data_IF_184933264883
#
_entry.id   IF_184933264883
#
_cell.length_a   1.000
_cell.length_b   1.000
_cell.length_c   1.000
_cell.angle_alpha   90.00
_cell.angle_beta   90.00
_cell.angle_gamma   90.00
#
_symmetry.space_group_name_H-M   'P 1'
#
loop_
_entity.id
_entity.type
_entity.pdbx_description
1 polymer ?
#
# COMPACT_ATOMS: atom_id res chain seq x y z
N UNK A 1 16.26 3.26 0.30
CA UNK A 1 14.97 4.39 -0.49
C UNK A 1 15.23 5.41 -0.49
N UNK A 2 15.07 5.92 -1.77
CA UNK A 2 14.68 7.54 -1.17
C UNK A 2 13.67 7.72 -0.85
N UNK A 3 13.56 9.06 -0.30
CA UNK A 3 12.70 8.86 0.70
C UNK A 3 11.71 10.34 -0.18
N UNK A 4 10.95 9.87 -1.39
CA UNK A 4 9.91 10.71 -2.21
C UNK A 4 9.06 11.55 -1.58
N UNK A 5 8.83 10.30 -0.66
CA UNK A 5 7.44 10.84 0.53
C UNK A 5 7.85 12.34 1.56
N UNK A 6 9.44 12.27 1.52
CA UNK A 6 9.98 13.50 2.01
C UNK A 6 9.92 15.00 1.40
N UNK A 7 9.95 14.81 0.19
CA UNK A 7 10.10 15.49 -1.22
C UNK A 7 8.67 15.95 -1.31
N UNK A 8 7.61 15.11 -1.81
CA UNK A 8 6.22 15.71 -1.97
C UNK A 8 5.85 16.35 -0.88
N UNK A 9 5.39 17.58 -0.80
CA UNK A 9 3.91 18.36 -0.17
C UNK A 9 3.09 17.33 0.03
N UNK A 10 2.45 17.66 1.33
CA UNK A 10 0.91 16.60 1.88
C UNK A 10 -0.02 16.76 0.76
N UNK A 11 0.03 17.50 -0.52
CA UNK A 11 -1.23 17.62 -1.35
C UNK A 11 -0.44 16.87 -2.34
N UNK A 12 0.76 17.11 -3.08
CA UNK A 12 0.95 15.94 -3.66
C UNK A 12 1.20 14.36 -3.55
N UNK A 13 0.69 14.20 -2.12
CA UNK A 13 1.13 12.97 -1.47
C UNK A 13 -0.72 12.58 -1.49
N UNK A 14 -1.04 13.56 -1.54
CA UNK A 14 -3.11 12.89 -1.40
C UNK A 14 -2.93 12.78 -3.11
N UNK A 15 -2.95 13.86 -3.73
CA UNK A 15 -3.45 13.63 -5.14
C UNK A 15 -2.72 12.47 -5.96
N UNK A 16 -1.41 11.79 -5.35
CA UNK A 16 -1.02 10.60 -6.02
C UNK A 16 -1.18 9.37 -5.59
N UNK A 17 -1.74 9.38 -4.03
CA UNK A 17 -3.15 8.23 -3.63
C UNK A 17 -4.52 8.59 -4.09
N UNK A 18 -4.88 9.44 -4.54
CA UNK A 18 -6.15 9.34 -5.49
C UNK A 18 -6.25 8.79 -6.76
N UNK A 19 -5.15 9.18 -7.48
CA UNK A 19 -4.61 8.20 -9.05
C UNK A 19 -4.57 7.11 -8.86
N UNK A 20 -3.96 6.45 -7.72
CA UNK A 20 -3.39 4.94 -7.34
C UNK A 20 -4.76 4.58 -7.02
N UNK A 21 -5.84 4.56 -6.22
CA UNK A 21 -6.70 4.63 -5.59
C UNK A 21 -7.69 4.00 -6.89
N UNK A 22 -8.34 5.58 -7.87
CA UNK A 22 -8.81 5.53 -8.96
C UNK A 22 -8.52 4.58 -10.28
N UNK A 23 -7.10 4.69 -10.06
CA UNK A 23 -7.31 3.51 -11.31
C UNK A 23 -6.47 2.00 -10.77
N UNK A 24 -7.07 1.76 -9.15
CA UNK A 24 -6.96 -0.14 -8.96
C UNK A 24 -5.68 -0.24 -8.43
N UNK A 25 -4.53 0.61 -8.77
CA UNK A 25 -3.59 0.25 -8.30
C UNK A 25 -3.08 -0.37 -6.81
N UNK A 26 -3.75 1.09 -6.05
CA UNK A 26 -3.07 0.75 -4.57
C UNK A 26 -3.55 -0.61 -4.31
N UNK A 27 -4.87 -1.07 -4.67
CA UNK A 27 -4.70 -2.66 -4.16
C UNK A 27 -3.84 -4.04 -4.70
N UNK A 28 -3.36 -3.50 -6.05
CA UNK A 28 -2.73 -4.28 -6.21
C UNK A 28 -1.43 -4.66 -6.10
N UNK A 29 -0.80 -3.18 -5.74
CA UNK A 29 0.30 -2.76 -4.99
C UNK A 29 0.25 -3.35 -3.68
N UNK A 30 -0.60 -3.23 -2.84
CA UNK A 30 -0.46 -3.82 -1.36
C UNK A 30 -0.80 -5.58 -1.46
N UNK A 31 -1.43 -5.74 -2.50
CA UNK A 31 -2.02 -7.52 -2.74
C UNK A 31 -0.30 -8.24 -3.11
N UNK A 32 0.50 -7.67 -3.80
CA UNK A 32 1.47 -8.15 -4.35
C UNK A 32 2.87 -7.47 -3.22
N UNK A 33 2.64 -6.80 -2.24
CA UNK A 33 3.78 -6.97 -1.28
C UNK A 33 3.17 -8.08 -0.87
N UNK A 34 1.89 -8.43 -0.09
CA UNK A 34 2.24 -9.16 0.88
C UNK A 34 2.27 -10.62 0.25
N UNK A 35 1.82 -10.83 -1.13
CA UNK A 35 2.55 -12.12 -1.77
C UNK A 35 3.70 -12.15 -1.36
N UNK A 36 4.65 -11.39 -1.92
CA UNK A 36 6.55 -11.12 -1.58
C UNK A 36 6.53 -11.53 0.20
N UNK A 37 5.99 -11.08 0.92
CA UNK A 37 6.08 -11.05 2.19
C UNK A 37 5.60 -12.43 2.76
N UNK A 38 4.59 -13.28 2.18
CA UNK A 38 4.21 -14.59 2.68
C UNK A 38 5.21 -15.63 1.72
N UNK A 39 4.92 -15.83 0.51
CA UNK A 39 6.32 -16.16 -0.42
C UNK A 39 8.05 -16.58 0.77
N UNK A 40 8.26 -15.46 1.82
CA UNK A 40 9.46 -15.49 1.99
C UNK A 40 10.34 -14.69 1.34
N UNK A 41 10.06 -14.06 0.32
CA UNK A 41 11.06 -13.11 -0.60
C UNK A 41 11.45 -12.20 0.04
N UNK A 42 10.87 -11.44 1.09
CA UNK A 42 11.07 -10.35 2.15
C UNK A 42 11.09 -10.84 3.41
N UNK A 43 12.09 -10.35 4.17
CA UNK A 43 12.66 -10.29 5.13
C UNK A 43 11.66 -9.64 5.88
N UNK A 44 10.51 -10.25 6.88
CA UNK A 44 9.41 -9.52 7.48
C UNK A 44 9.19 -9.08 8.29
N UNK A 45 9.11 -7.29 8.64
CA UNK A 45 8.92 -6.95 9.66
C UNK A 45 7.58 -7.34 10.36
N UNK A 46 7.14 -8.13 11.07
CA UNK A 46 5.85 -8.02 11.26
C UNK A 46 4.89 -7.19 11.72
N UNK A 47 5.20 -6.12 12.08
CA UNK A 47 4.10 -4.84 12.47
C UNK A 47 3.87 -4.67 11.05
N UNK A 48 5.02 -4.71 9.91
CA UNK A 48 4.64 -4.06 8.68
C UNK A 48 3.52 -4.94 7.51
N UNK A 49 3.64 -6.48 7.90
CA UNK A 49 2.98 -7.34 7.52
C UNK A 49 1.60 -7.05 7.99
N UNK A 50 1.88 -6.98 9.26
CA UNK A 50 -0.02 -6.63 9.91
C UNK A 50 -0.42 -5.89 9.46
N UNK A 51 0.00 -4.47 9.14
CA UNK A 51 -0.47 -2.98 9.10
C UNK A 51 -0.62 -3.00 8.03
N UNK A 52 -0.15 -3.86 6.38
CA UNK A 52 -0.33 -4.03 5.21
C UNK A 52 -2.07 -4.80 5.52
N UNK A 53 -1.77 -6.12 5.58
CA UNK A 53 -3.28 -6.49 5.83
C UNK A 53 -4.52 -6.07 6.49
N UNK A 54 -4.64 -5.31 7.24
CA UNK A 54 -5.35 -4.09 8.31
C UNK A 54 -5.39 -3.15 6.82
N UNK A 55 -4.86 -2.87 6.12
CA UNK A 55 -5.15 -1.46 5.33
C UNK A 55 -5.91 -2.14 3.87
N UNK A 56 -5.18 -3.41 3.51
CA UNK A 56 -5.89 -4.35 2.50
C UNK A 56 -7.23 -4.60 2.96
N UNK A 57 -7.68 -5.23 3.94
CA UNK A 57 -9.00 -5.36 4.58
C UNK A 57 -10.23 -3.43 4.64
N UNK A 58 -9.33 -2.96 4.80
CA UNK A 58 -10.19 -1.53 4.79
C UNK A 58 -10.33 -0.60 3.55
N UNK A 59 -9.33 -1.36 2.70
CA UNK A 59 -9.71 -0.88 1.60
C UNK A 59 -10.38 -1.65 0.30
N UNK A 60 -10.23 -2.88 0.65
CA UNK A 60 -11.76 -3.96 0.15
C UNK A 60 -12.98 -3.42 0.56
N UNK A 61 -13.44 -3.18 1.91
CA UNK A 61 -14.78 -3.10 2.70
C UNK A 61 -14.96 -1.86 2.22
N UNK A 62 -14.01 -1.08 2.37
CA UNK A 62 -14.49 0.78 1.91
C UNK A 62 -14.89 1.38 0.59
N UNK A 63 -13.97 0.37 -0.52
CA UNK A 63 -14.27 0.78 -1.84
C UNK A 63 -15.14 -0.30 -2.45
N UNK A 64 -15.65 -0.94 -1.65
CA UNK A 64 -16.58 -2.21 -2.79
C UNK A 64 -16.11 -3.21 -3.77
N UNK A 65 -14.66 -3.21 -3.82
CA UNK A 65 -13.98 -3.85 -4.97
C UNK A 65 -14.43 -5.39 -4.92
#
# INVERSE_FOLDING_TARGET
MEKWMERLSPDEQCLLLEVLFNQRYALEIISSELADMESGQKQVDEARYRHLVKLYERICNELSL
#
